data_IF_520545377216
#
_entry.id   IF_520545377216
#
_cell.length_a   1.000
_cell.length_b   1.000
_cell.length_c   1.000
_cell.angle_alpha   90.00
_cell.angle_beta   90.00
_cell.angle_gamma   90.00
#
_symmetry.space_group_name_H-M   'P 1'
#
loop_
_entity.id
_entity.type
_entity.pdbx_description
1 polymer ?
#
# COMPACT_ATOMS: atom_id res chain seq x y z
N UNK A 1 -19.25 5.38 -1.93
CA UNK A 1 -18.60 4.96 -1.42
C UNK A 1 -18.15 3.39 -1.78
N UNK A 2 -16.37 3.01 -1.92
CA UNK A 2 -16.01 1.51 -2.49
C UNK A 2 -14.91 1.31 -1.71
N UNK A 3 -14.57 0.17 -1.64
CA UNK A 3 -13.23 -0.47 -0.16
C UNK A 3 -12.65 -1.84 -1.32
N UNK A 4 -11.33 -1.27 -1.08
CA UNK A 4 -10.61 -2.65 -2.22
C UNK A 4 -9.66 -3.17 -0.37
N UNK A 5 -9.61 -4.43 -0.67
CA UNK A 5 -8.51 -5.28 0.13
C UNK A 5 -6.83 -4.50 0.22
N UNK A 6 -6.08 -4.60 0.50
CA UNK A 6 -4.55 -4.47 0.81
C UNK A 6 -4.18 -5.63 1.82
N UNK A 7 -3.82 -6.45 1.03
CA UNK A 7 -2.31 -7.77 1.59
C UNK A 7 -1.12 -7.12 0.89
N UNK A 8 -0.42 -7.43 1.80
CA UNK A 8 1.03 -7.53 1.41
C UNK A 8 2.06 -7.97 2.93
N UNK A 9 3.18 -7.42 2.68
CA UNK A 9 4.53 -7.34 4.39
C UNK A 9 5.55 -6.43 4.33
N UNK A 10 5.91 -6.11 5.21
CA UNK A 10 6.68 -5.92 5.66
C UNK A 10 7.80 -6.14 6.09
N UNK A 11 9.10 -6.09 5.30
CA UNK A 11 10.36 -7.61 5.16
C UNK A 11 9.24 -8.79 4.93
N UNK A 12 9.79 -9.43 6.10
CA UNK A 12 8.85 -11.12 5.86
C UNK A 12 7.28 -10.95 6.84
N UNK A 13 7.00 -10.18 7.33
CA UNK A 13 5.82 -9.61 8.24
C UNK A 13 4.30 -9.58 7.58
N UNK A 14 3.64 -10.39 7.08
CA UNK A 14 2.72 -10.35 6.78
C UNK A 14 1.48 -8.86 7.30
N UNK A 15 1.11 -8.59 6.52
CA UNK A 15 0.25 -7.18 7.04
C UNK A 15 -0.78 -7.45 6.08
N UNK A 16 -2.22 -6.65 6.32
CA UNK A 16 -3.29 -6.35 5.41
C UNK A 16 -3.96 -5.52 5.70
N UNK A 17 -5.06 -5.19 5.22
CA UNK A 17 -5.98 -3.71 5.07
C UNK A 17 -6.64 -3.27 4.06
N UNK A 18 -7.11 -1.91 4.20
CA UNK A 18 -8.00 -1.96 3.48
C UNK A 18 -8.25 -0.21 2.58
N UNK A 19 -8.35 0.08 1.65
CA UNK A 19 -8.75 1.19 0.95
C UNK A 19 -10.09 1.65 0.67
N UNK A 20 -10.57 2.54 0.82
CA UNK A 20 -11.66 3.60 1.02
C UNK A 20 -11.43 4.44 -0.06
N UNK A 21 -12.44 4.45 -0.69
CA UNK A 21 -12.99 5.66 -1.68
C UNK A 21 -14.46 6.21 -1.71
N UNK A 22 -14.13 8.04 -1.48
CA UNK A 22 -15.46 8.46 -0.88
C UNK A 22 -15.65 9.40 -2.54
N UNK A 23 -17.16 9.52 -2.42
CA UNK A 23 -17.59 9.63 -3.73
C UNK A 23 -16.98 11.99 -3.83
N UNK A 24 -16.82 12.17 -2.56
CA UNK A 24 -16.05 13.86 -2.43
C UNK A 24 -14.71 13.74 -3.04
N UNK A 25 -14.46 12.91 -3.76
CA UNK A 25 -12.67 12.40 -4.24
C UNK A 25 -11.89 12.74 -3.70
N UNK A 26 -12.06 12.01 -2.26
CA UNK A 26 -10.67 11.82 -1.09
C UNK A 26 -10.69 10.51 -0.57
N UNK A 27 -10.10 10.06 -0.84
CA UNK A 27 -9.24 8.52 -0.38
C UNK A 27 -8.92 8.41 1.17
N UNK A 28 -9.06 7.20 1.69
CA UNK A 28 -8.36 6.63 3.23
C UNK A 28 -7.27 5.13 2.65
N UNK A 29 -6.51 4.74 3.31
CA UNK A 29 -5.90 3.84 3.25
C UNK A 29 -5.38 3.40 4.69
N UNK A 30 -5.90 2.19 5.16
CA UNK A 30 -4.96 1.39 6.16
C UNK A 30 -4.35 0.03 6.07
N UNK A 31 -3.48 0.02 6.84
CA UNK A 31 -2.61 -1.73 6.84
C UNK A 31 -2.36 -1.62 8.43
N UNK A 32 -3.03 -2.89 9.05
CA UNK A 32 -2.46 -3.84 10.48
C UNK A 32 -1.11 -4.63 10.08
N UNK A 33 -0.66 -4.75 11.04
CA UNK A 33 1.02 -5.81 11.09
C UNK A 33 0.49 -6.01 12.35
N UNK A 34 0.15 -7.60 11.93
CA UNK A 34 -0.24 -8.37 13.40
C UNK A 34 0.62 -8.07 14.65
N UNK A 35 -0.03 -8.00 15.53
CA UNK A 35 0.94 -7.46 16.80
C UNK A 35 2.19 -6.56 16.70
N UNK A 36 1.82 -5.10 15.95
CA UNK A 36 2.17 -4.42 15.48
C UNK A 36 1.75 -3.09 15.76
N UNK A 37 2.07 -2.51 14.63
CA UNK A 37 1.86 -0.60 14.20
C UNK A 37 0.79 -0.99 12.99
N UNK A 38 -0.25 -0.17 13.41
CA UNK A 38 -1.42 0.33 12.34
C UNK A 38 -0.80 1.81 11.82
N UNK A 39 -0.71 1.35 10.46
CA UNK A 39 -0.53 2.46 9.19
C UNK A 39 -1.48 3.14 8.30
N UNK A 40 -1.56 4.29 8.38
CA UNK A 40 -3.07 4.48 7.35
C UNK A 40 -2.01 5.94 6.93
N UNK A 41 -3.09 6.54 5.57
CA UNK A 41 -2.67 7.78 5.31
C UNK A 41 -3.63 8.18 4.10
N UNK A 42 -3.92 9.23 3.46
CA UNK A 42 -4.89 9.69 2.73
C UNK A 42 -4.50 10.33 1.07
N UNK A 43 -4.96 9.68 0.17
CA UNK A 43 -5.05 9.31 -1.34
C UNK A 43 -5.97 10.80 -1.82
N UNK A 44 -5.92 10.87 -3.31
CA UNK A 44 -6.94 11.32 -4.20
C UNK A 44 -7.65 10.60 -4.65
N UNK A 45 -8.42 9.93 -4.84
CA UNK A 45 -9.25 9.14 -5.79
C UNK A 45 -9.28 9.54 -6.94
N UNK A 46 -9.60 10.76 -7.89
CA UNK A 46 -9.70 11.04 -8.76
C UNK A 46 -8.23 11.52 -9.73
N UNK A 47 -6.94 11.26 -9.21
CA UNK A 47 -5.94 11.67 -9.63
C UNK A 47 -5.68 10.30 -10.70
N UNK A 48 -5.50 11.02 -11.81
CA UNK A 48 -5.21 10.19 -13.22
C UNK A 48 -3.93 9.48 -13.20
N UNK A 49 -3.31 9.71 -12.60
CA UNK A 49 -1.61 9.92 -12.27
C UNK A 49 -1.60 8.08 -12.33
N UNK A 50 -1.09 6.94 -13.08
CA UNK A 50 -0.82 5.69 -12.82
C UNK A 50 0.26 5.27 -11.52
N UNK A 51 0.94 5.98 -11.86
CA UNK A 51 2.02 6.22 -10.30
C UNK A 51 1.79 7.30 -9.81
N UNK A 52 1.40 7.27 -7.85
CA UNK A 52 1.05 8.05 -7.01
C UNK A 52 2.29 7.91 -5.95
N UNK A 53 2.59 9.14 -5.14
CA UNK A 53 3.49 8.81 -4.39
C UNK A 53 2.23 9.68 -2.75
N UNK A 54 2.40 8.58 -2.27
CA UNK A 54 1.63 9.06 -0.75
C UNK A 54 2.50 8.89 0.58
N UNK A 55 1.68 9.82 1.21
CA UNK A 55 2.77 9.82 2.74
C UNK A 55 1.87 8.53 3.89
N UNK A 56 2.60 7.96 4.50
CA UNK A 56 1.92 6.69 5.20
C UNK A 56 2.29 7.67 6.95
N UNK A 57 1.21 7.45 8.29
CA UNK A 57 1.73 7.26 9.47
C UNK A 57 1.82 6.18 9.75
N UNK A 58 2.42 5.43 11.02
CA UNK A 58 2.02 4.48 11.52
C UNK A 58 1.51 4.89 12.81
N UNK A 59 0.54 3.91 13.85
CA UNK A 59 0.67 3.80 14.86
C UNK A 59 1.64 3.99 16.61
N UNK A 60 2.92 3.67 15.61
CA UNK A 60 4.10 3.70 16.60
C UNK A 60 5.04 5.30 16.52
N UNK A 61 4.11 5.66 15.87
CA UNK A 61 4.98 7.19 15.53
C UNK A 61 5.77 7.13 14.19
N UNK A 62 6.39 5.96 13.53
CA UNK A 62 6.88 6.41 12.35
C UNK A 62 5.90 6.53 11.07
N UNK A 63 6.50 7.22 9.96
CA UNK A 63 6.27 7.97 8.83
C UNK A 63 7.16 6.94 7.77
N UNK A 64 6.45 7.37 6.73
CA UNK A 64 6.63 6.98 5.49
C UNK A 64 6.24 7.27 3.78
N UNK A 65 7.42 6.93 3.03
CA UNK A 65 6.34 7.44 1.67
C UNK A 65 5.91 6.11 0.85
N UNK A 66 5.23 5.98 0.17
CA UNK A 66 4.27 4.97 -0.15
C UNK A 66 4.16 5.11 -1.74
N UNK A 67 5.21 4.24 -2.78
CA UNK A 67 4.67 4.59 -4.21
C UNK A 67 3.71 3.43 -4.57
N UNK A 68 2.63 4.26 -5.29
CA UNK A 68 1.57 3.44 -5.36
C UNK A 68 1.80 3.70 -7.34
N UNK A 69 1.43 1.90 -7.89
CA UNK A 69 1.46 1.71 -8.98
C UNK A 69 -0.10 1.08 -9.53
N UNK A 70 -0.56 1.75 -10.24
CA UNK A 70 -2.21 1.43 -10.44
C UNK A 70 -2.13 -0.01 -11.81
N UNK A 71 -3.19 -0.37 -11.88
CA UNK A 71 -3.34 -1.39 -12.90
C UNK A 71 -4.09 0.02 -13.96
N UNK A 72 -4.16 -0.45 -15.27
CA UNK A 72 -4.96 0.31 -16.24
C UNK A 72 -7.13 0.71 -15.69
N UNK A 73 -7.22 -0.67 -14.55
CA UNK A 73 -8.31 -0.89 -13.96
C UNK A 73 -8.73 0.73 -13.39
N UNK A 74 -7.75 0.73 -12.38
CA UNK A 74 -7.32 1.82 -11.67
C UNK A 74 -8.06 1.16 -10.57
N UNK A 75 -8.82 0.38 -10.14
CA UNK A 75 -9.01 -0.45 -9.08
C UNK A 75 -8.12 -1.47 -8.62
N UNK A 76 -7.32 -1.80 -8.97
CA UNK A 76 -6.08 -2.40 -8.42
C UNK A 76 -4.77 -2.10 -8.77
N UNK A 77 -3.90 -2.67 -8.03
CA UNK A 77 -2.19 -1.94 -7.71
C UNK A 77 -1.20 -2.38 -6.75
N UNK A 78 -0.60 -2.37 -6.84
CA UNK A 78 0.70 -2.22 -6.05
C UNK A 78 0.93 -1.27 -5.43
N UNK A 79 2.08 -1.12 -4.09
CA UNK A 79 2.61 -0.24 -3.46
C UNK A 79 3.69 -0.57 -3.04
N UNK A 80 4.92 0.10 -2.99
CA UNK A 80 6.01 0.32 -2.49
C UNK A 80 6.26 0.73 -0.98
N UNK A 81 6.56 0.55 0.37
CA UNK A 81 6.71 1.41 1.10
C UNK A 81 7.75 1.72 1.68
N UNK A 82 8.79 2.75 2.48
CA UNK A 82 10.10 2.91 2.52
C UNK A 82 9.54 3.72 4.10
N UNK A 83 9.15 3.37 5.26
CA UNK A 83 9.48 3.98 6.20
C UNK A 83 10.79 4.71 6.91
N UNK A 84 10.67 5.54 7.64
CA UNK A 84 11.59 6.56 7.95
C UNK A 84 12.68 5.94 8.92
N UNK A 85 12.30 4.76 9.47
CA UNK A 85 13.58 3.64 10.72
C UNK A 85 14.38 2.54 9.14
N UNK A 86 14.01 2.49 8.20
CA UNK A 86 14.34 2.17 7.18
C UNK A 86 13.65 0.84 6.80
N UNK A 87 12.56 0.20 7.16
CA UNK A 87 11.79 -0.80 6.90
C UNK A 87 11.11 -0.50 5.55
N UNK A 88 11.02 -1.99 5.01
CA UNK A 88 10.35 -1.49 3.33
C UNK A 88 9.08 -2.75 3.75
N UNK A 89 8.23 -1.87 2.64
CA UNK A 89 6.92 -2.85 2.85
C UNK A 89 6.81 -3.07 1.11
N UNK A 90 5.93 -4.19 0.96
CA UNK A 90 5.54 -4.66 -0.30
C UNK A 90 3.85 -4.64 -0.20
N UNK A 91 2.86 -4.23 -0.94
CA UNK A 91 1.52 -4.49 -0.83
C UNK A 91 0.77 -4.84 -2.13
N UNK A 92 -0.21 -5.15 -2.28
CA UNK A 92 -1.12 -5.58 -3.45
C UNK A 92 -2.62 -4.86 -3.67
N UNK A 93 -3.24 -4.63 -3.72
CA UNK A 93 -4.82 -4.42 -3.61
C UNK A 93 -5.46 -4.66 -4.85
N UNK A 94 -7.04 -4.77 -4.27
CA UNK A 94 -7.94 -5.17 -5.52
C UNK A 94 -7.98 -6.12 -5.74
N UNK A 95 -7.75 -6.92 -7.25
CA UNK A 95 -7.57 -8.07 -7.87
C UNK A 95 -6.50 -8.41 -8.43
N UNK A 96 -5.18 -7.73 -7.89
CA UNK A 96 -3.94 -7.95 -8.29
C UNK A 96 -3.17 -8.64 -7.34
N UNK A 97 -2.83 -9.68 -7.39
CA UNK A 97 -2.08 -10.78 -6.24
C UNK A 97 -0.46 -10.32 -6.20
N UNK A 98 0.28 -10.53 -4.74
CA UNK A 98 1.45 -10.46 -4.74
C UNK A 98 2.23 -11.36 -5.96
N UNK A 99 1.98 -12.15 -6.33
CA UNK A 99 2.96 -13.17 -6.61
C UNK A 99 2.94 -12.36 -8.59
N UNK A 100 1.94 -11.68 -8.63
CA UNK A 100 1.73 -11.20 -10.05
C UNK A 100 2.65 -9.39 -10.15
N UNK A 101 2.07 -8.97 -9.07
CA UNK A 101 3.02 -8.01 -9.26
C UNK A 101 4.89 -8.08 -8.46
N UNK A 102 5.13 -8.33 -7.56
CA UNK A 102 6.62 -8.47 -7.21
C UNK A 102 7.15 -9.98 -7.19
N UNK A 103 6.42 -10.24 -8.22
CA UNK A 103 7.27 -12.37 -8.44
C UNK A 103 6.61 -13.37 -7.65
N UNK A 104 6.99 -15.11 -7.74
CA UNK A 104 6.63 -15.76 -6.71
C UNK A 104 8.29 -15.85 -5.94
N UNK A 105 8.44 -15.02 -4.71
CA UNK A 105 9.21 -15.29 -3.58
C UNK A 105 10.82 -14.85 -3.87
N UNK A 106 11.32 -13.53 -4.57
CA UNK A 106 12.72 -12.76 -4.13
C UNK A 106 12.75 -11.46 -3.97
N UNK A 107 12.47 -11.43 -2.55
CA UNK A 107 12.85 -10.04 -2.32
C UNK A 107 14.06 -9.38 -3.32
N UNK A 108 14.08 -8.31 -4.14
CA UNK A 108 14.79 -7.97 -5.51
C UNK A 108 15.61 -7.54 -4.66
N UNK A 109 16.98 -8.53 -4.39
CA UNK A 109 18.18 -7.68 -3.68
C UNK A 109 18.63 -7.11 -5.27
N UNK A 110 18.42 -5.75 -5.28
CA UNK A 110 19.17 -5.04 -5.98
C UNK A 110 20.93 -5.43 -5.46
N UNK A 111 21.64 -5.89 -6.82
CA UNK A 111 22.96 -5.87 -6.44
C UNK A 111 23.47 -4.42 -6.81
#
# INVERSE_FOLDING_TARGET
MFRLPVTGQFGSTPAAGQITAFNNGVGTFWVQIPGGARCSGEYQVRDPNPALVLAGKCSNGKQGQIVVTRTPDLMSGSAIVKLTDGTRGQFVYGNLTFGQAFGQGVVATIR
#
